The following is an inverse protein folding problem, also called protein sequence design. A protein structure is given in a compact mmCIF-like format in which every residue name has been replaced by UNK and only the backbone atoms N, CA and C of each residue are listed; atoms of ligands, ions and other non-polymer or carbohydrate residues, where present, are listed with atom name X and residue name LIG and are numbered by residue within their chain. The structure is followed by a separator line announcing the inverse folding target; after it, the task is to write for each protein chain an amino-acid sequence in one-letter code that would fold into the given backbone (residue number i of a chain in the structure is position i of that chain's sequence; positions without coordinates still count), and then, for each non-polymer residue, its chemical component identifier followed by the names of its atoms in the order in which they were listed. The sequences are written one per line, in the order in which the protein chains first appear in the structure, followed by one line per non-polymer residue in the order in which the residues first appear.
data_IF_073101266806
#
_entry.id   IF_073101266806
#
_cell.length_a   1.000
_cell.length_b   1.000
_cell.length_c   1.000
_cell.angle_alpha   90.00
_cell.angle_beta   90.00
_cell.angle_gamma   90.00
#
_symmetry.space_group_name_H-M   'P 1'
#
loop_
_entity.id
_entity.type
_entity.pdbx_description
1 polymer ?
#
# COMPACT_ATOMS: atom_id res chain seq x y z
N UNK A 1 8.09 -23.16 10.52
CA UNK A 1 7.92 -21.42 11.12
C UNK A 1 7.43 -20.85 9.90
N UNK A 2 6.26 -19.99 10.02
CA UNK A 2 6.26 -19.11 10.37
C UNK A 2 4.66 -18.68 10.65
N UNK A 3 4.06 -18.55 12.18
CA UNK A 3 2.99 -18.14 12.20
C UNK A 3 2.71 -16.65 12.61
N UNK A 4 2.12 -16.03 11.24
CA UNK A 4 2.16 -14.23 11.43
C UNK A 4 0.86 -14.01 12.44
N UNK A 5 1.68 -13.49 13.88
CA UNK A 5 0.91 -13.23 15.27
C UNK A 5 0.62 -11.77 15.30
N UNK A 6 -0.45 -11.51 14.95
CA UNK A 6 -1.70 -10.11 15.71
C UNK A 6 -1.27 -9.31 14.35
N UNK A 7 -2.13 -8.86 13.21
CA UNK A 7 -2.45 -7.77 12.73
C UNK A 7 -2.88 -6.78 13.67
N UNK A 8 -1.47 -6.59 14.73
CA UNK A 8 -1.82 -4.93 14.70
C UNK A 8 -1.22 -3.87 13.42
N UNK A 9 -1.94 -3.33 13.21
CA UNK A 9 -1.48 -2.53 11.86
C UNK A 9 -0.37 -1.85 12.69
N UNK A 10 0.87 -1.82 12.07
CA UNK A 10 2.00 -1.02 12.95
C UNK A 10 1.77 0.00 11.58
N UNK A 11 1.69 0.87 12.26
CA UNK A 11 1.58 2.49 11.60
C UNK A 11 2.69 2.43 10.18
N UNK A 12 2.53 2.44 9.29
CA UNK A 12 3.55 2.13 8.37
C UNK A 12 4.54 3.23 8.40
N UNK A 13 5.83 3.02 8.11
CA UNK A 13 6.82 3.80 8.70
C UNK A 13 7.14 5.14 7.92
N UNK A 14 6.77 5.89 8.38
CA UNK A 14 6.93 7.56 7.12
C UNK A 14 8.29 7.16 6.13
N UNK A 15 9.10 6.61 6.34
CA UNK A 15 10.36 6.43 5.42
C UNK A 15 10.04 5.16 4.68
N UNK A 16 9.39 4.52 4.69
CA UNK A 16 8.54 3.34 3.62
C UNK A 16 7.45 4.07 2.65
N UNK A 17 6.76 4.81 3.75
CA UNK A 17 5.36 5.56 2.51
C UNK A 17 6.26 6.58 2.09
N UNK A 18 6.89 7.38 2.54
CA UNK A 18 8.06 7.98 0.97
C UNK A 18 8.74 7.33 0.12
N UNK A 19 9.29 6.16 0.27
CA UNK A 19 10.04 5.51 -0.85
C UNK A 19 8.50 5.02 -1.77
N UNK A 20 7.37 4.08 -1.18
CA UNK A 20 6.82 3.88 -1.87
C UNK A 20 6.01 5.21 -2.49
N UNK A 21 5.70 6.37 -2.26
CA UNK A 21 5.47 7.59 -2.77
C UNK A 21 6.08 7.95 -4.33
N UNK A 22 7.51 8.13 -3.89
CA UNK A 22 8.31 7.96 -4.47
C UNK A 22 8.85 7.18 -5.72
N UNK A 23 8.06 5.91 -5.33
CA UNK A 23 8.03 5.07 -6.81
C UNK A 23 6.64 5.22 -7.43
N UNK A 24 5.54 5.17 -6.43
CA UNK A 24 4.46 5.56 -7.31
C UNK A 24 4.05 6.50 -8.13
N UNK A 25 5.22 7.96 -7.91
CA UNK A 25 5.43 9.10 -8.46
C UNK A 25 6.67 9.27 -9.76
N UNK A 26 7.23 7.48 -10.12
CA UNK A 26 8.27 7.58 -10.95
C UNK A 26 7.62 7.77 -12.47
N UNK A 27 7.35 8.62 -12.84
CA UNK A 27 6.49 8.62 -14.35
C UNK A 27 6.93 7.71 -15.25
N UNK A 28 6.12 6.53 -14.99
CA UNK A 28 6.55 5.36 -15.79
C UNK A 28 5.89 3.61 -15.42
N UNK A 29 5.14 3.88 -14.04
CA UNK A 29 4.57 3.23 -13.75
C UNK A 29 3.18 3.26 -13.67
N UNK A 30 2.21 1.86 -14.63
CA UNK A 30 1.19 1.68 -15.22
C UNK A 30 0.03 1.15 -13.77
N UNK A 31 -0.84 1.83 -13.80
CA UNK A 31 -2.40 1.56 -12.47
C UNK A 31 -1.70 -0.06 -12.49
N UNK A 32 -1.41 -1.02 -13.07
CA UNK A 32 -0.83 -2.54 -12.85
C UNK A 32 0.34 -2.40 -11.80
N UNK A 33 1.31 -1.96 -12.67
CA UNK A 33 2.51 -1.79 -11.35
C UNK A 33 2.17 -0.69 -10.57
N UNK A 34 1.74 0.27 -10.61
CA UNK A 34 1.68 1.21 -9.00
C UNK A 34 0.92 -0.47 -7.92
N UNK A 35 -0.44 -0.93 -8.32
CA UNK A 35 -1.13 -1.71 -7.18
C UNK A 35 -0.34 -3.00 -7.10
N UNK A 36 0.73 -3.58 -7.86
CA UNK A 36 1.49 -4.76 -7.82
C UNK A 36 2.69 -4.21 -6.23
N UNK A 37 3.06 -2.86 -6.75
CA UNK A 37 3.97 -2.09 -6.06
C UNK A 37 3.39 -2.45 -4.14
N UNK A 38 2.07 -1.79 -4.44
CA UNK A 38 1.12 -1.52 -3.17
C UNK A 38 0.78 -3.02 -2.68
N UNK A 39 0.36 -3.96 -2.88
CA UNK A 39 0.04 -5.20 -3.03
C UNK A 39 1.91 -5.88 -2.16
N UNK A 40 2.68 -5.53 -2.76
CA UNK A 40 3.93 -6.36 -2.24
C UNK A 40 4.61 -5.91 -1.13
N UNK A 41 4.34 -4.85 -1.15
CA UNK A 41 4.34 -3.85 0.00
C UNK A 41 3.52 -4.11 1.70
N UNK A 42 2.35 -4.51 1.26
CA UNK A 42 1.24 -4.90 2.74
C UNK A 42 1.42 -6.66 2.37
N UNK A 43 2.01 -7.21 1.55
CA UNK A 43 2.06 -8.68 1.88
C UNK A 43 3.83 -9.00 2.42
N UNK A 44 4.46 -8.12 2.10
CA UNK A 44 5.83 -8.21 2.91
C UNK A 44 5.85 -7.67 4.44
N UNK A 45 4.86 -7.28 4.74
CA UNK A 45 4.38 -6.68 6.40
C UNK A 45 3.56 -8.05 6.95
N UNK A 46 3.11 -8.52 5.96
CA UNK A 46 2.24 -9.78 6.84
C UNK A 46 0.52 -9.15 6.04
N UNK A 47 0.05 -8.62 5.51
CA UNK A 47 -1.27 -8.47 5.53
C UNK A 47 -1.20 -9.27 4.08
N UNK A 48 -2.39 -9.83 3.96
CA UNK A 48 -2.77 -10.81 2.80
C UNK A 48 -3.87 -9.86 1.98
N UNK A 49 -3.38 -9.15 1.02
CA UNK A 49 -4.22 -8.24 -0.02
C UNK A 49 -4.61 -9.31 -1.11
N UNK A 50 -6.08 -9.02 -1.43
CA UNK A 50 -6.13 -9.26 -2.55
C UNK A 50 -5.90 -8.06 -3.79
N UNK A 51 -5.20 -9.27 -4.83
CA UNK A 51 -4.77 -7.65 -6.23
C UNK A 51 -6.18 -7.18 -6.70
N UNK A 52 -7.26 -7.28 -6.58
CA UNK A 52 -8.06 -6.43 -6.74
C UNK A 52 -8.36 -5.46 -5.90
N UNK A 53 -8.05 -5.04 -4.42
CA UNK A 53 -8.38 -4.02 -3.73
C UNK A 53 -6.84 -3.25 -3.64
N UNK A 54 -5.50 -4.03 -4.01
CA UNK A 54 -4.58 -3.46 -4.14
C UNK A 54 -4.83 -2.44 -5.35
N UNK A 55 -5.28 -2.76 -6.07
CA UNK A 55 -5.78 -2.19 -7.79
C UNK A 55 -6.40 -0.54 -7.60
N UNK A 56 -7.68 -0.88 -6.87
CA UNK A 56 -8.73 -0.19 -6.12
C UNK A 56 -7.79 1.16 -5.22
N UNK A 57 -7.47 0.57 -4.64
CA UNK A 57 -6.37 1.55 -3.91
C UNK A 57 -5.33 2.49 -4.51
N UNK A 58 -4.34 1.76 -5.50
CA UNK A 58 -3.64 2.42 -6.21
C UNK A 58 -4.30 3.39 -7.05
N UNK A 59 -5.63 3.26 -7.67
CA UNK A 59 -6.41 3.85 -8.64
C UNK A 59 -7.03 5.26 -8.13
N UNK A 60 -7.76 4.62 -6.28
CA UNK A 60 -7.74 6.06 -5.43
C UNK A 60 -6.56 6.56 -5.63
N UNK A 61 -5.42 6.23 -4.93
CA UNK A 61 -3.78 7.07 -4.69
C UNK A 61 -3.68 7.69 -5.80
N UNK A 62 -3.61 7.41 -7.27
CA UNK A 62 -3.67 8.06 -8.21
C UNK A 62 -4.22 9.14 -8.71
N UNK A 63 -5.58 9.06 -8.27
CA UNK A 63 -6.68 9.84 -8.64
C UNK A 63 -6.40 11.10 -7.82
N UNK A 64 -6.25 10.94 -6.06
CA UNK A 64 -6.31 11.72 -5.16
C UNK A 64 -4.89 12.65 -5.06
N UNK A 65 -3.85 12.32 -5.85
CA UNK A 65 -2.63 12.85 -5.94
C UNK A 65 -1.52 12.86 -4.50
N UNK A 66 -2.49 12.61 -3.51
CA UNK A 66 -2.59 13.45 -2.84
C UNK A 66 -1.69 12.79 -1.50
N UNK A 67 -0.52 14.27 -0.11
CA UNK A 67 0.14 14.04 0.24
C UNK A 67 0.29 12.25 1.69
N UNK A 68 2.00 12.17 1.84
CA UNK A 68 1.85 10.83 2.62
C UNK A 68 0.90 10.41 3.75
N UNK A 69 0.29 11.30 4.39
CA UNK A 69 -0.60 11.00 5.22
C UNK A 69 -1.93 10.40 4.72
N UNK A 70 -2.21 11.15 3.21
CA UNK A 70 -3.14 10.36 2.79
C UNK A 70 -3.09 8.78 2.14
N UNK A 71 -1.83 8.36 1.79
CA UNK A 71 -0.85 7.57 1.26
C UNK A 71 -1.56 6.48 1.98
N UNK A 72 -1.03 6.92 3.69
CA UNK A 72 -0.71 6.06 5.05
C UNK A 72 -2.44 6.18 4.96
N UNK A 73 -3.59 6.66 5.25
CA UNK A 73 -4.74 6.56 5.64
C UNK A 73 -5.38 5.30 4.53
N UNK A 74 -5.36 5.33 3.57
CA UNK A 74 -5.58 4.41 2.65
C UNK A 74 -4.75 3.12 2.74
N UNK A 75 -3.53 2.87 3.01
CA UNK A 75 -3.32 2.11 2.95
C UNK A 75 -3.39 0.69 4.12
N UNK A 76 -3.99 1.41 5.48
CA UNK A 76 -3.69 1.26 6.84
C UNK A 76 -5.23 0.89 6.31
N UNK A 77 -6.28 1.37 5.56
CA UNK A 77 -7.45 1.01 4.93
C UNK A 77 -7.65 -0.66 4.52
N UNK A 78 -6.79 -0.46 3.71
CA UNK A 78 -6.72 -1.98 2.87
C UNK A 78 -6.39 -2.83 3.86
N UNK A 79 -5.38 -2.44 4.42
CA UNK A 79 -5.02 -3.25 5.44
C UNK A 79 -5.84 -4.13 6.81
N UNK A 80 -6.99 -3.08 6.99
CA UNK A 80 -7.78 -3.19 7.99
C UNK A 80 -8.76 -3.95 7.21
N UNK A 81 -9.24 -4.62 6.31
CA UNK A 81 -10.26 -4.90 5.33
C UNK A 81 -10.83 -6.06 5.53
N UNK A 82 -9.11 -6.69 6.08
CA UNK A 82 -8.84 -7.84 6.13
C UNK A 82 -7.99 -8.86 7.74
#
# INVERSE_FOLDING_TARGET
MTKAKGAHVEKFAEADLSGLREDLMKSGLDSWQAADLISSFLVARGYGVSTQDARKAAFRMEAISCSLPCLQEELEKIAQLM
#
